data_IF_116976250900
#
_entry.id   IF_116976250900
#
_cell.length_a   1.000
_cell.length_b   1.000
_cell.length_c   1.000
_cell.angle_alpha   90.00
_cell.angle_beta   90.00
_cell.angle_gamma   90.00
#
_symmetry.space_group_name_H-M   'P 1'
#
loop_
_entity.id
_entity.type
_entity.pdbx_description
1 polymer ?
#
# COMPACT_ATOMS: atom_id res chain seq x y z
N UNK A 1 -34.70 5.76 -9.62
CA UNK A 1 -34.09 4.51 -9.49
C UNK A 1 -32.28 5.20 -9.45
N UNK A 2 -31.60 4.72 -8.26
CA UNK A 2 -30.09 4.90 -7.92
C UNK A 2 -29.75 3.90 -8.80
N UNK A 3 -28.39 4.45 -9.28
CA UNK A 3 -27.68 3.60 -10.37
C UNK A 3 -27.17 2.71 -9.18
N UNK A 4 -26.75 1.37 -9.81
CA UNK A 4 -26.39 -0.02 -8.90
C UNK A 4 -24.97 1.28 -8.98
N UNK A 5 -24.19 1.63 -9.65
CA UNK A 5 -22.37 1.74 -9.05
C UNK A 5 -22.67 2.73 -8.48
N UNK A 6 -23.60 3.70 -7.99
CA UNK A 6 -23.70 4.84 -7.04
C UNK A 6 -23.72 4.34 -5.98
N UNK A 7 -24.56 3.55 -5.31
CA UNK A 7 -24.35 2.42 -4.22
C UNK A 7 -23.34 2.11 -3.48
N UNK A 8 -22.35 1.65 -4.87
CA UNK A 8 -21.35 0.50 -4.87
C UNK A 8 -19.88 2.10 -4.61
N UNK A 9 -20.35 3.13 -5.30
CA UNK A 9 -18.89 4.00 -4.88
C UNK A 9 -19.31 4.70 -3.80
N UNK A 10 -20.45 5.00 -3.10
CA UNK A 10 -20.99 5.86 -1.92
C UNK A 10 -20.45 4.29 -0.52
N UNK A 11 -20.66 3.28 -0.63
CA UNK A 11 -20.31 2.21 0.04
C UNK A 11 -18.77 2.16 0.62
N UNK A 12 -17.72 2.39 -1.05
CA UNK A 12 -16.66 1.71 -0.88
C UNK A 12 -15.70 3.75 -0.45
N UNK A 13 -16.41 4.92 -0.63
CA UNK A 13 -16.20 6.04 0.03
C UNK A 13 -16.17 6.21 1.76
N UNK A 14 -17.46 5.53 2.12
CA UNK A 14 -17.47 5.10 3.43
C UNK A 14 -16.16 4.28 3.97
N UNK A 15 -16.76 3.18 3.27
CA UNK A 15 -15.09 2.35 4.20
C UNK A 15 -13.77 3.13 4.27
N UNK A 16 -13.62 3.73 2.95
CA UNK A 16 -12.20 4.95 3.11
C UNK A 16 -12.03 5.58 4.19
N UNK A 17 -13.27 6.22 4.54
CA UNK A 17 -13.69 7.18 5.58
C UNK A 17 -13.81 6.48 6.69
N UNK A 18 -13.74 5.35 7.23
CA UNK A 18 -14.26 5.04 8.38
C UNK A 18 -12.36 4.11 8.96
N UNK A 19 -11.72 3.60 7.42
CA UNK A 19 -10.62 3.20 7.43
C UNK A 19 -9.81 4.43 8.26
N UNK A 20 -9.95 5.23 7.49
CA UNK A 20 -9.06 6.95 7.94
C UNK A 20 -9.48 6.84 9.72
N UNK A 21 -10.57 6.94 10.00
CA UNK A 21 -11.17 7.21 11.23
C UNK A 21 -10.44 6.12 12.15
N UNK A 22 -10.24 4.57 11.47
CA UNK A 22 -9.54 4.14 12.40
C UNK A 22 -7.80 4.00 12.44
N UNK A 23 -7.74 4.65 11.72
CA UNK A 23 -6.32 4.91 11.68
C UNK A 23 -5.34 5.68 12.54
N UNK A 24 -6.68 7.01 12.35
CA UNK A 24 -6.69 8.25 13.33
C UNK A 24 -6.44 7.60 14.62
N UNK A 25 -7.20 7.15 15.16
CA UNK A 25 -7.97 6.43 16.04
C UNK A 25 -6.64 5.72 17.04
N UNK A 26 -6.34 4.70 16.11
CA UNK A 26 -5.10 3.88 16.10
C UNK A 26 -3.39 4.81 16.92
N UNK A 27 -3.44 6.06 15.70
CA UNK A 27 -2.13 6.64 15.92
C UNK A 27 -2.45 7.50 17.03
N UNK A 28 -3.48 7.69 17.64
CA UNK A 28 -3.85 8.36 18.44
C UNK A 28 -3.48 7.60 20.00
N UNK A 29 -4.22 6.56 19.73
CA UNK A 29 -3.72 5.39 20.75
C UNK A 29 -2.14 5.10 21.20
N UNK A 30 -1.10 4.93 19.83
CA UNK A 30 0.20 4.60 20.39
C UNK A 30 0.84 5.92 20.06
N UNK A 31 0.59 7.46 20.04
CA UNK A 31 0.94 8.60 20.59
C UNK A 31 0.57 8.02 22.21
N UNK A 32 -0.35 8.36 23.09
CA UNK A 32 -0.80 8.40 24.31
C UNK A 32 0.15 7.07 25.16
N UNK A 33 0.49 5.71 24.32
CA UNK A 33 1.02 4.81 24.98
C UNK A 33 2.84 4.81 24.86
N UNK A 34 3.71 5.57 23.91
CA UNK A 34 4.88 6.63 23.78
C UNK A 34 4.82 7.70 25.33
N UNK A 35 3.64 8.40 25.03
CA UNK A 35 3.38 9.50 26.08
C UNK A 35 4.00 8.75 27.52
N UNK A 36 3.16 7.96 27.95
CA UNK A 36 3.23 6.91 29.33
C UNK A 36 3.89 5.98 29.36
N UNK A 37 4.56 5.02 28.63
CA UNK A 37 6.28 4.57 28.60
C UNK A 37 7.24 5.72 28.85
N UNK A 38 7.74 6.67 28.20
CA UNK A 38 8.16 8.41 28.79
C UNK A 38 8.32 8.32 29.70
N UNK A 39 6.82 8.71 30.00
CA UNK A 39 6.27 9.61 31.88
C UNK A 39 6.57 8.17 32.58
N UNK A 40 6.48 7.36 32.69
CA UNK A 40 6.85 6.03 33.51
C UNK A 40 8.45 5.70 33.72
N UNK A 41 8.86 6.01 32.51
CA UNK A 41 10.54 6.01 32.02
C UNK A 41 11.18 6.84 33.64
N UNK A 42 10.85 8.20 33.44
CA UNK A 42 11.30 9.17 33.85
C UNK A 42 10.83 9.45 35.47
N UNK A 43 10.18 8.37 36.14
CA UNK A 43 9.78 8.04 37.47
C UNK A 43 8.88 9.09 38.25
N UNK A 44 9.18 9.60 39.37
CA UNK A 44 8.22 10.55 39.82
C UNK A 44 8.21 11.85 39.69
N UNK A 45 7.16 12.37 38.91
CA UNK A 45 7.21 13.52 38.02
C UNK A 45 7.36 13.57 36.80
N UNK A 46 7.53 12.28 36.26
CA UNK A 46 7.85 12.30 34.90
C UNK A 46 6.56 12.58 34.50
N UNK A 47 6.00 12.94 34.09
CA UNK A 47 4.59 13.98 33.88
C UNK A 47 4.66 14.58 33.66
N UNK A 48 5.17 15.62 34.72
CA UNK A 48 5.38 17.33 35.12
C UNK A 48 6.71 17.85 33.64
N UNK A 49 7.60 16.85 34.26
CA UNK A 49 8.77 17.17 32.96
C UNK A 49 8.82 17.11 31.61
N UNK A 50 7.70 16.25 31.23
CA UNK A 50 7.27 15.28 29.85
C UNK A 50 6.26 16.61 29.26
N UNK A 51 5.40 16.99 30.05
CA UNK A 51 4.93 17.89 29.94
C UNK A 51 5.65 19.38 29.36
N UNK A 52 6.52 19.92 29.93
CA UNK A 52 7.31 21.09 30.24
C UNK A 52 7.99 20.99 28.81
N UNK A 53 8.94 19.73 28.58
CA UNK A 53 9.78 19.27 27.49
C UNK A 53 8.79 19.26 26.45
N UNK A 54 7.77 18.97 25.89
CA UNK A 54 6.65 18.72 25.20
C UNK A 54 5.79 19.95 24.45
N UNK A 55 6.21 21.32 25.68
CA UNK A 55 5.01 22.63 25.33
C UNK A 55 4.35 22.15 25.89
N UNK A 56 3.59 21.07 26.66
CA UNK A 56 2.16 20.69 26.49
C UNK A 56 1.29 21.14 27.53
N UNK A 57 0.36 21.22 28.38
CA UNK A 57 -0.24 21.15 29.92
C UNK A 57 -0.24 19.95 30.11
N UNK A 58 0.54 19.87 32.07
CA UNK A 58 0.19 18.51 32.84
C UNK A 58 -0.96 17.39 32.20
N UNK A 59 -1.79 18.42 32.13
CA UNK A 59 -3.89 17.91 32.03
C UNK A 59 -3.20 17.00 30.58
N UNK A 60 -2.62 17.62 29.54
CA UNK A 60 -2.72 16.61 28.28
C UNK A 60 -2.20 15.38 28.32
N UNK A 61 -1.04 15.36 29.43
CA UNK A 61 -0.13 14.30 29.67
C UNK A 61 -1.10 13.26 30.42
N UNK A 62 -1.99 13.55 31.09
CA UNK A 62 -2.53 13.09 32.08
C UNK A 62 -3.60 11.83 31.15
N UNK A 63 -4.25 12.92 30.39
CA UNK A 63 -4.68 12.38 29.67
C UNK A 63 -4.33 11.47 28.84
N UNK A 64 -3.70 11.93 28.40
CA UNK A 64 -2.93 10.42 27.06
C UNK A 64 -2.07 9.14 28.27
N UNK A 65 -2.33 9.38 29.25
CA UNK A 65 -1.92 8.02 29.93
C UNK A 65 -2.79 7.26 30.58
N UNK A 66 -3.89 8.42 30.82
CA UNK A 66 -5.64 7.73 31.46
C UNK A 66 -5.93 6.79 30.18
N UNK A 67 -5.58 7.42 28.55
CA UNK A 67 -5.99 6.83 27.17
C UNK A 67 -5.39 5.60 27.42
N UNK A 68 -3.72 5.24 27.15
CA UNK A 68 -2.80 4.54 27.04
C UNK A 68 -3.58 3.37 28.23
N UNK A 69 -4.00 3.44 29.04
CA UNK A 69 -4.56 2.49 29.77
C UNK A 69 -5.88 1.88 29.71
N UNK A 70 -6.74 2.37 28.91
CA UNK A 70 -7.77 1.81 28.33
C UNK A 70 -7.42 1.47 26.70
N UNK A 71 -6.54 2.09 25.74
CA UNK A 71 -6.13 1.28 24.73
C UNK A 71 -5.67 -0.10 25.37
N UNK A 72 -5.90 -1.09 24.13
CA UNK A 72 -5.93 -2.46 24.80
C UNK A 72 -5.26 -2.75 24.05
N UNK A 73 -4.12 -3.79 23.88
CA UNK A 73 -2.60 -4.47 23.36
C UNK A 73 -1.85 -3.66 22.65
N UNK A 74 -1.12 -2.91 22.99
CA UNK A 74 -0.31 -2.06 21.22
C UNK A 74 -0.56 -2.99 20.54
N UNK A 75 -1.59 -2.80 19.40
CA UNK A 75 -1.46 -3.02 18.00
C UNK A 75 0.06 -2.66 17.38
N UNK A 76 0.80 -3.76 17.25
CA UNK A 76 1.84 -2.91 16.31
C UNK A 76 1.71 -2.89 14.99
N UNK A 77 1.41 -1.90 14.23
CA UNK A 77 1.19 -2.37 13.10
C UNK A 77 2.46 -2.39 12.30
N UNK A 78 2.46 -2.74 11.44
CA UNK A 78 3.31 -3.25 10.48
C UNK A 78 3.77 -1.38 10.19
N UNK A 79 4.88 -1.39 9.35
CA UNK A 79 5.62 -0.27 9.21
C UNK A 79 5.08 0.16 7.96
N UNK A 80 4.49 2.09 7.84
CA UNK A 80 3.66 2.26 6.71
C UNK A 80 4.23 2.41 5.45
N UNK A 81 5.42 2.13 5.06
CA UNK A 81 6.32 1.54 3.96
C UNK A 81 6.26 0.37 3.50
N UNK A 82 5.26 -0.23 4.49
CA UNK A 82 5.50 -1.89 4.27
C UNK A 82 5.62 -2.13 2.96
N UNK A 83 3.91 -1.82 1.93
CA UNK A 83 3.63 -2.55 1.25
C UNK A 83 4.58 -2.02 -0.12
N UNK A 84 5.35 -0.81 -0.08
CA UNK A 84 6.32 -0.51 -1.31
C UNK A 84 7.80 -1.06 -0.42
N UNK A 85 7.76 -1.51 0.12
CA UNK A 85 8.96 -2.33 0.76
C UNK A 85 8.83 -4.09 0.60
N UNK A 86 7.60 -4.28 0.48
CA UNK A 86 7.36 -5.65 -0.50
C UNK A 86 7.32 -5.68 -1.33
N UNK A 87 6.77 -4.37 -2.49
CA UNK A 87 6.80 -4.55 -4.12
C UNK A 87 7.94 -4.42 -4.45
N UNK A 88 9.17 -3.97 -3.76
CA UNK A 88 10.56 -3.26 -3.77
C UNK A 88 11.24 -4.46 -3.56
N UNK A 89 10.92 -5.41 -2.96
CA UNK A 89 11.61 -6.79 -3.04
C UNK A 89 11.08 -8.01 -4.02
N UNK A 90 9.74 -7.80 -4.50
CA UNK A 90 9.35 -8.79 -5.44
C UNK A 90 9.87 -8.63 -6.44
N UNK A 91 10.46 -7.27 -6.79
CA UNK A 91 10.77 -6.58 -8.59
C UNK A 91 12.12 -7.40 -8.30
N UNK A 92 13.20 -7.33 -7.18
CA UNK A 92 14.34 -8.02 -7.10
C UNK A 92 14.40 -9.59 -7.90
N UNK A 93 13.14 -10.78 -7.80
CA UNK A 93 13.07 -11.58 -7.66
C UNK A 93 12.50 -11.59 -9.42
N UNK A 94 11.83 -10.79 -10.11
CA UNK A 94 11.40 -10.87 -11.15
C UNK A 94 12.39 -11.20 -12.64
N UNK A 95 12.12 -12.21 -13.19
CA UNK A 95 12.91 -12.90 -14.50
C UNK A 95 13.25 -11.73 -15.13
N UNK A 96 14.16 -11.20 -15.73
CA UNK A 96 14.62 -9.85 -16.46
C UNK A 96 13.71 -9.94 -18.30
N UNK A 97 13.44 -9.09 -18.15
CA UNK A 97 12.96 -8.51 -19.63
C UNK A 97 13.54 -8.12 -20.61
N UNK A 98 14.12 -7.49 -21.79
CA UNK A 98 14.30 -6.59 -22.85
C UNK A 98 13.63 -5.00 -22.02
N UNK A 99 14.40 -4.33 -22.39
CA UNK A 99 14.12 -3.05 -21.90
C UNK A 99 12.89 -2.33 -22.93
N UNK A 100 12.92 -2.73 -24.02
CA UNK A 100 11.54 -2.20 -24.90
C UNK A 100 10.56 -2.85 -24.36
N UNK A 101 10.29 -4.74 -23.89
CA UNK A 101 9.08 -5.30 -23.75
C UNK A 101 8.78 -4.28 -21.98
N UNK A 102 9.56 -3.83 -21.03
CA UNK A 102 8.90 -3.32 -20.20
C UNK A 102 8.55 -1.82 -20.49
N UNK A 103 9.03 -1.38 -21.43
CA UNK A 103 8.31 0.24 -22.01
C UNK A 103 6.96 -0.28 -22.59
N UNK A 104 6.83 -1.37 -23.47
CA UNK A 104 5.56 -1.38 -23.79
C UNK A 104 4.41 -2.02 -23.02
N UNK A 105 4.75 -2.63 -22.18
CA UNK A 105 3.88 -2.91 -20.76
C UNK A 105 4.03 -1.54 -19.96
N UNK A 106 4.52 -1.12 -19.85
CA UNK A 106 4.39 0.25 -19.24
C UNK A 106 3.31 1.41 -19.64
N UNK A 107 3.03 0.81 -21.43
CA UNK A 107 2.43 2.17 -22.31
C UNK A 107 0.96 1.20 -21.81
N UNK A 108 0.58 -0.22 -22.09
CA UNK A 108 0.15 -0.89 -22.01
C UNK A 108 -0.94 -0.65 -20.46
N UNK A 109 -0.27 -1.12 -19.33
CA UNK A 109 -0.87 -0.32 -18.18
C UNK A 109 -1.28 1.06 -17.80
N UNK A 110 -0.62 1.78 -18.27
CA UNK A 110 -1.76 3.10 -18.50
C UNK A 110 -3.02 3.27 -18.82
N UNK A 111 -3.27 2.29 -19.73
CA UNK A 111 -4.52 2.13 -20.32
C UNK A 111 -5.69 1.50 -19.28
N UNK A 112 -5.57 0.88 -18.87
CA UNK A 112 -5.78 -0.49 -17.51
C UNK A 112 -6.24 0.33 -16.46
N UNK A 113 -7.52 0.12 -16.13
CA UNK A 113 -8.46 0.39 -14.76
C UNK A 113 -8.29 -0.70 -13.84
N UNK A 114 -7.28 -0.82 -12.70
CA UNK A 114 -7.39 -1.70 -12.07
C UNK A 114 -8.16 -1.78 -10.61
N UNK A 115 -9.34 -2.48 -10.60
CA UNK A 115 -9.84 -2.75 -9.62
C UNK A 115 -9.50 -3.70 -8.62
N UNK A 116 -10.39 -4.25 -7.24
CA UNK A 116 -10.08 -4.77 -6.32
C UNK A 116 -10.09 -6.65 -6.84
N UNK A 117 -10.70 -6.71 -8.10
CA UNK A 117 -10.28 -7.84 -8.75
C UNK A 117 -9.31 -8.97 -9.23
N UNK A 118 -8.20 -7.58 -9.76
CA UNK A 118 -7.02 -7.40 -9.95
C UNK A 118 -6.28 -8.11 -8.86
N UNK A 119 -6.73 -7.48 -7.64
CA UNK A 119 -5.98 -7.88 -6.03
C UNK A 119 -6.33 -9.55 -5.77
N UNK A 120 -7.50 -9.58 -5.97
CA UNK A 120 -8.56 -11.05 -5.75
C UNK A 120 -8.09 -12.08 -6.38
N UNK A 121 -7.46 -12.00 -7.50
CA UNK A 121 -7.62 -12.64 -8.99
C UNK A 121 -6.02 -13.18 -8.88
N UNK A 122 -5.93 -13.65 -10.00
CA UNK A 122 -4.24 -13.87 -10.81
C UNK A 122 -3.89 -12.76 -11.81
N UNK A 123 -3.32 -11.32 -10.86
CA UNK A 123 -3.18 -10.02 -11.99
C UNK A 123 -2.55 -10.17 -13.07
N UNK A 124 -1.67 -11.30 -13.22
CA UNK A 124 -0.56 -11.93 -14.04
C UNK A 124 -1.34 -12.02 -15.78
N UNK A 125 -2.35 -12.99 -15.02
CA UNK A 125 -2.95 -13.47 -15.84
C UNK A 125 -4.39 -12.36 -16.70
N UNK A 126 -4.65 -11.91 -16.09
CA UNK A 126 -5.09 -10.55 -16.68
C UNK A 126 -4.54 -9.52 -17.26
N UNK A 127 -3.47 -9.15 -16.54
CA UNK A 127 -2.77 -8.79 -17.69
C UNK A 127 -2.00 -9.12 -18.51
N UNK A 128 -1.89 -10.55 -18.83
CA UNK A 128 -1.95 -11.15 -19.94
C UNK A 128 -2.54 -11.25 -20.99
N UNK A 129 -3.55 -11.57 -20.52
CA UNK A 129 -5.16 -11.07 -21.50
C UNK A 129 -5.13 -9.59 -21.79
N UNK A 130 -5.17 -8.26 -21.35
CA UNK A 130 -5.02 -7.35 -21.66
C UNK A 130 -3.89 -7.37 -22.68
N UNK A 131 -2.92 -7.53 -22.50
CA UNK A 131 -1.95 -7.52 -23.71
C UNK A 131 -1.72 -8.10 -24.79
N UNK A 132 -2.60 -9.65 -24.89
CA UNK A 132 -3.20 -10.26 -25.89
C UNK A 132 -3.91 -9.37 -26.81
N UNK A 133 -4.69 -9.17 -26.13
CA UNK A 133 -6.05 -7.88 -26.95
C UNK A 133 -5.15 -6.76 -27.30
N UNK A 134 -4.71 -5.95 -26.61
CA UNK A 134 -3.84 -5.19 -27.33
C UNK A 134 -2.95 -5.52 -28.89
N UNK A 135 -2.18 -6.16 -28.62
CA UNK A 135 -1.35 -7.16 -29.57
C UNK A 135 -2.10 -7.25 -31.07
N UNK A 136 -3.43 -7.89 -30.73
CA UNK A 136 -4.25 -7.91 -32.06
C UNK A 136 -4.68 -6.06 -32.75
N UNK A 137 -4.82 -5.50 -32.16
CA UNK A 137 -4.49 -3.52 -32.57
C UNK A 137 -3.37 -3.40 -33.09
N UNK A 138 -1.86 -3.69 -32.38
CA UNK A 138 -0.87 -2.72 -32.45
C UNK A 138 0.10 -3.79 -33.37
N UNK A 139 -0.66 -4.73 -33.81
CA UNK A 139 0.21 -5.84 -34.85
C UNK A 139 1.52 -6.55 -33.95
N UNK A 140 1.94 -6.96 -33.48
CA UNK A 140 3.12 -7.75 -32.03
C UNK A 140 2.26 -8.65 -31.99
N UNK A 141 3.94 -9.63 -31.41
CA UNK A 141 3.62 -11.11 -31.27
C UNK A 141 3.53 -11.01 -29.57
N UNK A 142 2.26 -10.75 -28.65
CA UNK A 142 1.98 -10.67 -27.61
C UNK A 142 2.71 -12.30 -26.89
N UNK A 143 3.02 -13.40 -27.62
CA UNK A 143 2.77 -14.44 -26.69
C UNK A 143 4.17 -14.43 -25.62
N UNK A 144 5.08 -14.33 -25.94
CA UNK A 144 6.64 -14.29 -25.07
C UNK A 144 6.19 -13.00 -24.50
N UNK A 145 5.16 -11.85 -23.79
CA UNK A 145 4.83 -11.32 -22.78
C UNK A 145 4.01 -11.91 -22.31
N UNK A 146 2.95 -12.35 -22.84
CA UNK A 146 1.72 -13.14 -22.07
C UNK A 146 2.39 -14.19 -21.19
N UNK A 147 3.11 -15.23 -21.62
CA UNK A 147 3.45 -16.58 -21.64
C UNK A 147 4.25 -15.77 -19.83
N UNK A 148 4.98 -14.87 -19.96
CA UNK A 148 6.36 -14.21 -18.77
C UNK A 148 4.66 -13.63 -17.77
N UNK A 149 4.02 -12.88 -17.94
CA UNK A 149 2.92 -12.65 -17.17
C UNK A 149 2.32 -13.32 -15.99
N UNK A 150 1.76 -14.11 -17.29
CA UNK A 150 1.26 -15.61 -16.33
C UNK A 150 2.05 -16.42 -15.62
N UNK A 151 3.74 -16.56 -16.10
CA UNK A 151 4.52 -16.97 -14.84
C UNK A 151 4.68 -16.45 -13.39
N UNK A 152 4.01 -14.94 -13.62
CA UNK A 152 4.33 -14.37 -12.24
C UNK A 152 3.28 -14.48 -11.13
N UNK A 153 4.30 -14.60 -9.96
CA UNK A 153 3.42 -14.30 -8.51
C UNK A 153 2.30 -13.45 -8.68
N UNK A 154 1.39 -13.75 -8.07
CA UNK A 154 0.14 -12.29 -7.70
C UNK A 154 1.26 -10.93 -7.29
N UNK A 155 1.85 -11.45 -6.17
CA UNK A 155 2.46 -9.79 -5.79
C UNK A 155 3.94 -9.66 -6.77
N UNK A 156 4.05 -10.43 -7.57
CA UNK A 156 5.09 -10.05 -8.65
C UNK A 156 4.41 -9.25 -9.44
N UNK A 157 3.75 -9.45 -10.24
CA UNK A 157 2.86 -8.80 -11.25
C UNK A 157 2.10 -7.64 -10.30
N UNK A 158 1.39 -7.73 -9.21
CA UNK A 158 1.46 -6.70 -8.71
C UNK A 158 2.52 -5.40 -8.66
N UNK A 159 3.81 -6.05 -7.98
CA UNK A 159 5.09 -4.98 -8.02
C UNK A 159 5.48 -4.36 -9.57
N UNK A 160 4.92 -5.27 -10.80
CA UNK A 160 4.88 -4.80 -12.24
C UNK A 160 4.58 -4.02 -12.43
N UNK A 161 2.89 -4.19 -12.19
CA UNK A 161 2.30 -3.07 -12.46
C UNK A 161 1.82 -1.79 -11.76
N UNK A 162 2.67 -1.81 -10.49
CA UNK A 162 2.94 -0.73 -9.29
C UNK A 162 3.78 0.55 -10.73
N UNK A 163 5.10 -0.55 -10.49
CA UNK A 163 6.37 0.46 -11.53
C UNK A 163 6.21 0.46 -12.56
N UNK A 164 5.29 0.18 -13.31
CA UNK A 164 4.50 0.65 -14.66
C UNK A 164 3.90 1.69 -14.54
N UNK A 165 2.96 1.99 -13.36
CA UNK A 165 2.11 3.21 -13.37
C UNK A 165 2.81 4.04 -12.82
N UNK A 166 3.44 3.88 -11.90
CA UNK A 166 4.50 4.60 -11.39
C UNK A 166 5.43 5.21 -12.20
N UNK A 167 6.15 4.87 -13.74
CA UNK A 167 7.14 5.15 -14.73
C UNK A 167 8.67 5.03 -14.11
N UNK A 168 8.62 4.30 -12.57
CA UNK A 168 10.21 3.85 -12.51
C UNK A 168 10.55 2.57 -13.02
N UNK A 169 10.64 2.52 -14.79
CA UNK A 169 11.15 1.07 -15.12
C UNK A 169 12.55 1.38 -15.34
N UNK A 170 13.51 1.59 -14.54
CA UNK A 170 14.79 1.91 -13.74
C UNK A 170 14.57 0.58 -12.77
N UNK A 171 13.65 0.81 -11.62
CA UNK A 171 13.54 -0.32 -11.16
C UNK A 171 13.48 -1.41 -11.32
N UNK A 172 13.05 -1.83 -12.50
CA UNK A 172 12.78 -3.53 -13.54
C UNK A 172 14.00 -4.11 -13.80
N UNK A 173 13.99 -5.39 -13.17
CA UNK A 173 15.36 -6.18 -14.25
C UNK A 173 15.42 -6.23 -15.80
N UNK A 174 16.58 -5.93 -16.10
CA UNK A 174 16.45 -5.74 -17.64
C UNK A 174 17.76 -6.26 -18.01
N UNK A 175 17.40 -7.40 -19.06
CA UNK A 175 18.44 -8.31 -19.98
C UNK A 175 18.79 -7.44 -21.28
N UNK A 176 20.17 -7.08 -21.42
CA UNK A 176 21.05 -6.32 -22.19
C UNK A 176 20.80 -7.63 -23.71
#
# INVERSE_FOLDING_TARGET
>A
MATPGFHQRLHAANMRIDHGNAERAAGADEKAVTIAEEAERRGRGGAKSLAAELGVSEKTVFQAIARARRAGAPHRPLPADTLERLLAVEINTVPPLPAAEWQRLAHLVRGIFFDTTWVETQPGSLLADEVEEAAQDDGFDARPLADFLRGLSRTQALAVIDTCQSGDLTALPTQE
#
